data_IF_017724200060
#
_entry.id   IF_017724200060
#
_cell.length_a   1.000
_cell.length_b   1.000
_cell.length_c   1.000
_cell.angle_alpha   90.00
_cell.angle_beta   90.00
_cell.angle_gamma   90.00
#
_symmetry.space_group_name_H-M   'P 1'
#
loop_
_entity.id
_entity.type
_entity.pdbx_description
1 polymer ?
#
# COMPACT_ATOMS: atom_id res chain seq x y z
N UNK A 1 14.74 -10.97 -19.23
CA UNK A 1 13.39 -11.37 -19.30
C UNK A 1 13.18 -11.57 -20.04
N UNK A 2 12.75 -12.03 -21.34
CA UNK A 2 11.90 -12.35 -22.73
C UNK A 2 10.63 -11.95 -22.13
N UNK A 3 10.29 -10.55 -23.02
CA UNK A 3 8.80 -9.90 -22.35
C UNK A 3 7.66 -10.39 -23.26
N UNK A 4 8.04 -11.08 -24.53
CA UNK A 4 6.86 -11.83 -25.30
C UNK A 4 6.44 -13.13 -24.79
N UNK A 5 7.31 -14.10 -24.10
CA UNK A 5 6.94 -15.67 -23.28
C UNK A 5 6.80 -15.16 -21.92
N UNK A 6 5.53 -14.54 -21.64
CA UNK A 6 4.43 -13.89 -20.28
C UNK A 6 3.19 -15.13 -19.95
N UNK A 7 3.56 -15.29 -18.84
CA UNK A 7 2.13 -16.32 -18.36
C UNK A 7 1.39 -14.93 -17.81
N UNK A 8 0.63 -14.20 -18.49
CA UNK A 8 -0.35 -13.15 -17.52
C UNK A 8 -1.48 -14.07 -16.68
N UNK A 9 -1.50 -13.57 -15.73
CA UNK A 9 -2.76 -13.68 -14.36
C UNK A 9 -4.01 -12.73 -14.39
N UNK A 10 -4.58 -12.98 -14.48
CA UNK A 10 -5.55 -11.32 -14.38
C UNK A 10 -5.80 -11.51 -12.94
N UNK A 11 -6.04 -10.28 -12.58
CA UNK A 11 -6.15 -9.52 -11.24
C UNK A 11 -7.83 -9.36 -10.88
N UNK A 12 -7.91 -10.24 -9.92
CA UNK A 12 -9.47 -10.48 -9.33
C UNK A 12 -10.20 -9.20 -8.67
N UNK A 13 -9.13 -7.87 -8.73
CA UNK A 13 -9.25 -7.27 -8.38
C UNK A 13 -8.78 -6.54 -6.77
N UNK A 14 -9.43 -5.39 -6.55
CA UNK A 14 -9.22 -5.16 -5.12
C UNK A 14 -9.13 -5.78 -3.66
N UNK A 15 -8.57 -5.91 -2.86
CA UNK A 15 -9.11 -6.68 -1.56
C UNK A 15 -9.55 -5.57 -0.66
N UNK A 16 -10.72 -5.43 -0.01
CA UNK A 16 -11.22 -5.19 1.33
C UNK A 16 -10.82 -5.18 2.38
N UNK A 17 -9.56 -4.81 3.06
CA UNK A 17 -9.08 -5.07 4.55
C UNK A 17 -9.90 -4.41 5.67
N UNK A 18 -9.81 -3.27 5.45
CA UNK A 18 -10.86 -2.09 6.38
C UNK A 18 -11.70 -1.06 5.30
N UNK A 19 -12.91 -0.60 5.89
CA UNK A 19 -13.74 0.13 5.04
C UNK A 19 -13.40 1.85 5.60
N UNK A 20 -13.91 2.53 4.59
CA UNK A 20 -13.78 3.91 5.02
C UNK A 20 -13.87 4.48 4.03
N UNK A 21 -13.80 5.96 3.83
CA UNK A 21 -13.88 7.06 2.92
C UNK A 21 -12.71 8.10 3.56
N UNK A 22 -11.71 8.44 2.78
CA UNK A 22 -10.50 9.27 3.13
C UNK A 22 -10.39 10.08 1.66
N UNK A 23 -9.91 11.29 1.94
CA UNK A 23 -8.81 12.07 1.62
C UNK A 23 -7.65 12.62 1.68
N UNK A 24 -6.20 12.72 1.05
CA UNK A 24 -5.44 13.15 1.60
C UNK A 24 -3.91 13.12 0.45
N UNK A 25 -2.98 13.54 0.93
CA UNK A 25 -1.87 13.27 -0.22
C UNK A 25 -1.26 12.43 -0.50
N UNK A 26 -0.51 11.94 -1.59
CA UNK A 26 0.00 10.56 -1.67
C UNK A 26 1.44 10.31 -1.40
N UNK A 27 1.77 9.46 -0.86
CA UNK A 27 3.36 8.93 -0.08
C UNK A 27 3.04 7.54 -0.27
N UNK A 28 4.93 7.44 -0.20
CA UNK A 28 5.39 5.65 -0.20
C UNK A 28 6.18 5.61 -1.36
N UNK A 29 5.48 4.50 -2.62
CA UNK A 29 5.73 3.29 -3.33
C UNK A 29 6.41 1.96 -2.67
N UNK A 30 7.88 1.67 -3.01
CA UNK A 30 8.53 0.73 -2.54
C UNK A 30 8.82 0.72 -0.96
N UNK A 31 8.29 0.22 -0.09
CA UNK A 31 8.15 0.33 1.38
C UNK A 31 9.37 -0.34 1.90
N UNK A 32 10.64 -1.10 1.88
CA UNK A 32 11.82 -1.11 1.81
C UNK A 32 12.53 -0.28 1.81
N UNK A 33 12.50 0.50 0.66
CA UNK A 33 12.77 1.52 0.23
C UNK A 33 12.53 3.08 0.65
N UNK A 34 11.40 3.49 1.32
CA UNK A 34 10.86 4.33 2.07
C UNK A 34 11.15 4.23 3.49
N UNK A 35 11.40 3.04 3.49
CA UNK A 35 11.95 2.87 4.95
C UNK A 35 13.42 3.28 5.43
N UNK A 36 14.23 3.36 4.40
CA UNK A 36 15.63 3.89 4.65
C UNK A 36 15.53 5.41 4.20
N UNK A 37 14.07 6.00 3.83
CA UNK A 37 14.17 7.80 4.68
C UNK A 37 14.34 7.71 5.96
N UNK A 38 13.60 6.62 6.90
CA UNK A 38 13.61 7.16 8.08
C UNK A 38 14.71 7.48 9.46
N UNK A 39 14.69 8.32 9.74
CA UNK A 39 15.14 9.08 10.57
C UNK A 39 16.58 9.98 10.19
N UNK A 40 16.10 10.21 8.68
CA UNK A 40 16.80 11.05 8.18
C UNK A 40 15.69 12.57 7.64
N UNK A 41 16.59 13.60 7.23
CA UNK A 41 16.00 15.04 6.66
C UNK A 41 14.82 14.25 5.59
N UNK A 42 15.26 13.55 4.84
CA UNK A 42 14.86 12.89 3.53
C UNK A 42 13.10 12.35 4.08
N UNK A 43 12.81 12.18 5.51
CA UNK A 43 11.66 11.55 5.62
C UNK A 43 10.23 12.38 5.88
N UNK A 44 9.43 12.21 4.67
CA UNK A 44 8.12 13.40 4.20
C UNK A 44 7.07 13.23 5.87
N UNK A 45 6.63 14.53 5.87
CA UNK A 45 5.74 14.41 6.84
C UNK A 45 4.38 13.28 6.57
N UNK A 46 3.85 12.98 7.78
CA UNK A 46 2.58 11.83 7.50
C UNK A 46 1.80 12.51 7.50
N UNK A 47 1.59 13.90 7.18
CA UNK A 47 0.21 14.35 8.16
C UNK A 47 -0.81 14.52 6.49
N UNK A 48 -2.06 13.87 7.32
CA UNK A 48 -2.84 13.71 5.82
C UNK A 48 -2.49 13.26 5.04
N UNK A 49 -1.45 12.06 4.87
CA UNK A 49 -1.15 11.51 3.78
C UNK A 49 -1.96 9.96 3.59
N UNK A 50 -1.99 9.71 2.74
CA UNK A 50 -2.90 8.26 2.29
C UNK A 50 -1.31 7.47 1.60
N UNK A 51 -0.96 6.64 2.02
CA UNK A 51 0.06 5.76 2.18
C UNK A 51 -0.06 4.50 0.93
N UNK A 52 0.86 4.68 -0.36
CA UNK A 52 0.69 3.71 -1.46
C UNK A 52 2.06 3.21 -1.26
N UNK A 53 2.12 1.27 -0.89
CA UNK A 53 3.19 1.19 -0.42
C UNK A 53 2.96 -0.29 -1.25
N UNK A 54 3.78 -0.72 -1.48
CA UNK A 54 4.28 -2.03 -2.16
C UNK A 54 5.72 -2.81 -1.89
N UNK A 55 5.60 -4.12 -2.45
CA UNK A 55 7.68 -4.23 -2.12
C UNK A 55 7.51 -5.40 -3.42
N UNK A 56 8.62 -5.80 -3.09
CA UNK A 56 9.26 -6.81 -4.56
C UNK A 56 9.05 -8.27 -4.00
N UNK A 57 9.78 -9.27 -4.86
CA UNK A 57 9.69 -10.45 -5.19
C UNK A 57 10.40 -11.39 -3.18
N UNK A 58 11.29 -9.88 -3.09
CA UNK A 58 11.97 -10.88 -1.92
C UNK A 58 11.51 -10.48 -0.54
N UNK A 59 10.62 -9.74 -0.68
CA UNK A 59 9.58 -9.36 0.54
C UNK A 59 8.18 -10.26 0.53
N UNK A 60 9.04 -11.48 1.51
CA UNK A 60 8.08 -12.19 2.20
C UNK A 60 7.22 -11.75 3.22
N UNK A 61 5.73 -12.59 3.94
CA UNK A 61 4.97 -11.82 4.73
C UNK A 61 5.61 -11.41 5.89
N UNK A 62 6.59 -12.00 6.84
CA UNK A 62 6.92 -11.09 7.77
C UNK A 62 8.17 -10.30 7.58
N UNK A 63 8.76 -9.99 6.07
CA UNK A 63 9.37 -8.80 5.77
C UNK A 63 8.38 -7.68 5.91
N UNK A 64 7.43 -8.00 5.04
CA UNK A 64 6.67 -6.64 4.53
C UNK A 64 5.86 -6.07 6.13
N UNK A 65 5.72 -6.92 7.28
CA UNK A 65 5.46 -7.21 8.42
C UNK A 65 6.33 -6.17 9.41
N UNK A 66 7.36 -6.35 9.35
CA UNK A 66 8.40 -5.57 10.30
C UNK A 66 8.31 -4.30 9.87
N UNK A 67 8.49 -4.49 8.20
CA UNK A 67 8.83 -3.11 8.02
C UNK A 67 7.38 -2.14 8.28
N UNK A 68 6.34 -2.86 7.44
CA UNK A 68 5.12 -2.01 8.06
C UNK A 68 4.86 -1.48 9.28
N UNK A 69 5.45 -2.34 10.62
CA UNK A 69 5.53 -2.36 11.79
C UNK A 69 6.66 -0.36 11.97
N UNK A 70 7.88 -0.65 11.22
CA UNK A 70 8.66 0.41 11.67
C UNK A 70 7.69 1.70 10.88
N UNK A 71 7.06 1.27 10.51
CA UNK A 71 6.68 2.68 9.59
C UNK A 71 5.57 3.43 10.35
N UNK A 72 4.65 2.61 10.98
CA UNK A 72 3.62 2.76 12.17
C UNK A 72 4.47 3.15 13.11
N UNK A 73 5.25 2.92 13.61
CA UNK A 73 5.88 3.83 14.51
C UNK A 73 7.13 4.85 14.65
N UNK A 74 6.84 5.54 13.36
CA UNK A 74 7.65 6.81 12.88
C UNK A 74 6.68 8.03 13.01
N UNK A 75 7.43 8.99 13.76
CA UNK A 75 6.92 10.17 14.25
C UNK A 75 5.84 10.70 13.15
N UNK A 76 4.57 11.22 13.64
CA UNK A 76 3.46 11.93 13.26
C UNK A 76 2.89 10.35 11.87
N UNK A 77 2.53 9.15 12.29
CA UNK A 77 1.51 8.12 11.66
C UNK A 77 0.37 8.26 11.68
N UNK A 78 0.10 8.84 13.27
CA UNK A 78 -0.99 9.01 13.54
C UNK A 78 -2.12 9.82 12.33
N UNK A 79 -1.42 10.61 11.70
CA UNK A 79 -1.65 11.84 10.13
C UNK A 79 -1.78 10.65 9.16
N UNK A 80 -1.70 9.74 9.27
CA UNK A 80 -2.24 8.67 7.63
C UNK A 80 -3.60 8.23 8.22
N UNK A 81 -3.94 8.68 6.54
CA UNK A 81 -5.49 8.57 6.61
C UNK A 81 -5.92 7.11 6.07
N UNK A 82 -5.11 6.47 5.37
CA UNK A 82 -5.22 5.66 4.26
C UNK A 82 -4.09 4.88 4.17
N UNK A 83 -4.49 3.32 3.52
CA UNK A 83 -3.46 2.51 3.19
C UNK A 83 -3.95 1.66 1.48
N UNK A 84 -2.95 2.02 0.56
CA UNK A 84 -3.12 0.96 -0.66
C UNK A 84 -2.04 0.54 -0.63
N UNK A 85 -2.26 -1.03 -0.54
CA UNK A 85 -1.35 -1.87 -1.17
C UNK A 85 -0.99 -2.34 -2.15
N UNK A 86 -0.13 -2.15 -3.06
CA UNK A 86 0.43 -3.27 -4.22
C UNK A 86 0.20 -4.13 -4.50
N UNK A 87 -0.27 -5.00 -5.55
CA UNK A 87 -0.04 -6.00 -5.54
C UNK A 87 1.31 -6.82 -5.41
N UNK A 88 1.49 -7.58 -4.76
CA UNK A 88 2.53 -8.64 -4.34
C UNK A 88 2.45 -9.57 -5.56
N UNK A 89 4.18 -9.88 -6.14
CA UNK A 89 4.71 -11.03 -6.57
C UNK A 89 4.24 -12.43 -5.71
N UNK A 90 4.21 -13.24 -7.16
CA UNK A 90 4.19 -14.86 -6.43
C UNK A 90 5.25 -15.20 -5.51
N UNK A 91 6.03 -14.45 -5.65
CA UNK A 91 7.71 -15.07 -4.86
C UNK A 91 7.29 -14.41 -3.82
N UNK A 92 6.81 -13.50 -3.45
CA UNK A 92 6.78 -13.14 -2.20
C UNK A 92 5.47 -13.82 -1.00
N UNK A 93 4.87 -14.54 -1.71
CA UNK A 93 3.82 -16.23 -0.83
C UNK A 93 2.85 -15.16 0.02
N UNK A 94 2.38 -13.97 -0.46
CA UNK A 94 1.61 -13.15 0.24
C UNK A 94 0.31 -13.63 0.10
N UNK A 95 -0.72 -14.43 1.26
CA UNK A 95 -1.76 -14.46 0.96
C UNK A 95 -2.67 -13.20 0.94
N UNK A 96 -4.13 -12.79 0.52
CA UNK A 96 -5.39 -12.10 1.40
C UNK A 96 -5.18 -12.46 2.53
N UNK A 97 -5.29 -13.55 3.10
CA UNK A 97 -5.51 -14.26 4.44
C UNK A 97 -4.52 -14.02 5.25
N UNK A 98 -3.32 -13.91 4.47
CA UNK A 98 -1.80 -13.71 5.64
C UNK A 98 -1.69 -12.15 5.79
N UNK A 99 -2.48 -11.31 4.78
CA UNK A 99 -2.41 -9.51 4.68
C UNK A 99 -3.38 -9.38 6.09
N UNK A 100 -4.53 -10.02 5.60
CA UNK A 100 -5.47 -9.86 6.54
C UNK A 100 -5.35 -9.71 8.32
N UNK A 101 -4.50 -10.82 8.48
CA UNK A 101 -4.22 -11.38 9.49
C UNK A 101 -2.78 -10.58 10.04
N UNK A 102 -2.17 -9.65 9.20
CA UNK A 102 -0.89 -8.79 9.59
C UNK A 102 -1.68 -7.57 9.78
N UNK A 103 -2.77 -7.09 9.09
CA UNK A 103 -3.25 -5.60 9.25
C UNK A 103 -3.87 -5.80 10.48
N UNK A 104 -4.82 -6.85 11.01
CA UNK A 104 -5.54 -6.76 11.92
C UNK A 104 -5.08 -6.51 13.29
N UNK A 105 -3.50 -7.07 13.48
CA UNK A 105 -2.65 -6.47 14.18
C UNK A 105 -2.68 -5.38 14.82
N UNK A 106 -2.69 -4.61 13.97
CA UNK A 106 -2.12 -3.12 14.00
C UNK A 106 -3.43 -2.41 14.25
N UNK A 107 -3.49 -1.93 15.50
CA UNK A 107 -4.52 -1.24 16.36
C UNK A 107 -4.67 0.23 15.40
N UNK A 108 -3.43 0.80 14.94
CA UNK A 108 -3.49 1.77 14.15
C UNK A 108 -4.10 1.97 12.84
N UNK A 109 -4.14 0.41 12.84
CA UNK A 109 -4.68 0.92 11.06
C UNK A 109 -6.08 0.55 11.16
N UNK A 110 -6.73 0.05 12.48
CA UNK A 110 -7.91 -0.78 12.83
C UNK A 110 -9.54 0.66 12.19
N UNK A 111 -8.95 1.84 12.56
CA UNK A 111 -9.66 2.90 11.69
C UNK A 111 -9.84 3.56 10.40
N UNK A 112 -8.56 3.22 9.69
CA UNK A 112 -8.47 3.90 8.38
C UNK A 112 -9.15 2.93 7.33
N UNK A 113 -9.18 3.41 6.42
CA UNK A 113 -9.38 2.63 5.09
C UNK A 113 -8.08 1.70 4.60
N UNK A 114 -8.13 0.33 4.61
CA UNK A 114 -7.34 -0.41 3.69
C UNK A 114 -7.25 -1.13 2.50
N UNK A 115 -7.34 -1.27 1.82
CA UNK A 115 -7.08 -1.65 0.40
C UNK A 115 -6.19 -2.02 -0.06
N UNK A 116 -5.62 -3.78 -0.84
CA UNK A 116 -4.83 -4.40 -1.12
C UNK A 116 -4.91 -4.67 -2.71
N UNK A 117 -4.05 -5.45 -3.65
CA UNK A 117 -4.13 -6.05 -4.42
C UNK A 117 -4.27 -4.95 -6.06
N UNK A 118 -3.81 -3.51 -5.13
CA UNK A 118 -3.52 -2.50 -6.37
C UNK A 118 -2.91 -2.93 -7.41
N UNK A 119 -3.13 -2.19 -9.00
CA UNK A 119 -2.30 -2.18 -10.50
C UNK A 119 -1.27 -1.32 -9.94
N UNK A 120 -0.39 -1.46 -8.97
CA UNK A 120 1.43 -1.26 -8.44
C UNK A 120 1.81 -1.80 -8.08
N UNK A 121 3.43 -1.32 -8.08
CA UNK A 121 4.41 -2.23 -7.55
C UNK A 121 5.26 -3.48 -8.47
N UNK A 122 6.07 -4.43 -8.30
CA UNK A 122 6.38 -5.14 -9.24
C UNK A 122 5.88 -6.25 -10.19
N UNK A 123 4.44 -6.42 -9.93
CA UNK A 123 3.28 -7.38 -11.12
C UNK A 123 2.90 -6.02 -12.01
N UNK A 124 2.35 -6.55 -13.20
CA UNK A 124 1.86 -5.82 -14.63
C UNK A 124 0.26 -6.42 -14.52
N UNK A 125 -0.28 -5.49 -15.34
CA UNK A 125 0.05 -4.04 -15.42
C UNK A 125 0.35 -3.01 -14.08
N UNK A 126 1.04 -1.72 -13.92
CA UNK A 126 1.05 -0.79 -13.14
C UNK A 126 0.62 0.89 -13.58
N UNK A 127 -0.09 1.29 -12.62
CA UNK A 127 -0.31 2.40 -12.88
C UNK A 127 0.53 3.56 -12.67
N UNK A 128 0.94 4.95 -13.10
CA UNK A 128 1.49 5.91 -12.34
C UNK A 128 0.36 6.69 -11.45
N UNK A 129 1.04 7.06 -10.41
CA UNK A 129 0.96 8.01 -9.16
C UNK A 129 1.64 9.47 -8.79
N UNK A 130 0.82 10.08 -8.44
CA UNK A 130 2.01 11.62 -8.24
C UNK A 130 2.19 12.08 -6.59
N UNK A 131 3.64 11.22 -6.32
CA UNK A 131 3.66 11.70 -4.67
C UNK A 131 3.51 13.23 -4.67
N UNK A 132 2.86 13.10 -3.70
CA UNK A 132 2.75 14.71 -3.03
C UNK A 132 1.19 15.22 -3.67
N UNK A 133 0.87 14.18 -4.90
CA UNK A 133 0.03 14.90 -5.42
C UNK A 133 -1.63 14.27 -4.39
N UNK A 134 -2.88 14.01 -4.61
CA UNK A 134 -3.71 13.78 -3.54
C UNK A 134 -4.79 12.78 -4.36
N UNK A 135 -5.24 12.34 -3.49
CA UNK A 135 -6.03 10.99 -3.91
C UNK A 135 -7.57 11.00 -3.20
N UNK A 136 -8.69 10.30 -3.22
CA UNK A 136 -9.92 10.00 -2.54
C UNK A 136 -9.68 7.97 -2.46
N UNK A 137 -9.96 7.77 -1.62
CA UNK A 137 -10.39 6.42 -1.60
C UNK A 137 -11.57 6.50 -0.83
N UNK A 138 -12.56 5.37 -1.49
CA UNK A 138 -13.91 5.09 -0.76
C UNK A 138 -13.48 3.44 -1.09
N UNK A 139 -13.78 2.95 0.08
CA UNK A 139 -13.10 1.37 0.82
C UNK A 139 -14.62 0.85 1.16
N UNK A 140 -15.85 0.23 0.71
CA UNK A 140 -16.75 -0.41 1.34
C UNK A 140 -17.15 -1.91 0.91
N UNK A 141 -17.70 -2.92 1.15
CA UNK A 141 -18.17 -4.15 0.95
C UNK A 141 -18.82 -4.05 -0.27
N UNK A 142 -19.57 -3.08 -1.05
CA UNK A 142 -20.18 -2.63 -2.59
C UNK A 142 -19.06 -2.28 -3.43
N UNK A 143 -18.30 -1.18 -3.39
CA UNK A 143 -17.32 -0.59 -3.95
C UNK A 143 -16.21 -0.02 -3.91
N UNK A 144 -15.05 -0.57 -3.96
CA UNK A 144 -13.93 -0.17 -3.95
C UNK A 144 -13.32 1.21 -4.82
N UNK A 145 -13.62 2.24 -4.63
CA UNK A 145 -12.51 3.35 -5.06
C UNK A 145 -11.37 4.10 -5.48
N UNK A 146 -10.42 4.30 -5.81
CA UNK A 146 -9.56 5.08 -5.93
C UNK A 146 -9.51 6.03 -6.97
N UNK A 147 -9.26 7.07 -6.72
CA UNK A 147 -9.36 8.56 -7.28
C UNK A 147 -8.07 9.64 -7.26
N UNK A 148 -7.45 9.54 -8.02
CA UNK A 148 -6.88 10.56 -8.24
C UNK A 148 -7.09 12.20 -8.37
N UNK A 149 -6.75 13.06 -7.37
CA UNK A 149 -7.71 14.57 -7.52
C UNK A 149 -6.82 15.37 -7.96
N UNK A 150 -5.58 15.07 -7.58
CA UNK A 150 -4.54 16.44 -7.99
C UNK A 150 -2.91 15.46 -8.53
N UNK A 151 -2.48 15.75 -9.69
CA UNK A 151 -1.07 15.25 -10.43
C UNK A 151 -0.15 16.28 -10.35
#
# INVERSE_FOLDING_TARGET
>A
MNQEDRNLIDNQGFWLLNQGEVQGVILGANLCTFNLLQGTEYFPSLKNSILFIEDDEESLPHTFDRDLQSLIHQPGFAGVKGLVIGRFQKASKMTKDLLEQIIKTKKELLNIPVIANADFGHTDPKITFPIGGAALIKANEHKIKIEILRH
#
